data_IF_784426007008
#
_entry.id   IF_784426007008
#
_cell.length_a   1.000
_cell.length_b   1.000
_cell.length_c   1.000
_cell.angle_alpha   90.00
_cell.angle_beta   90.00
_cell.angle_gamma   90.00
#
_symmetry.space_group_name_H-M   'P 1'
#
loop_
_entity.id
_entity.type
_entity.pdbx_description
1 polymer ?
#
# COMPACT_ATOMS: atom_id res chain seq x y z
N UNK A 1 6.19 -2.24 7.86
CA UNK A 1 5.99 -1.60 8.78
C UNK A 1 5.21 -2.05 10.20
N UNK A 2 6.04 -1.72 11.16
CA UNK A 2 5.29 -2.69 12.27
C UNK A 2 4.34 -1.76 12.93
N UNK A 3 3.29 -1.48 12.58
CA UNK A 3 1.79 -0.42 12.46
C UNK A 3 1.20 -0.94 11.82
N UNK A 4 -0.31 -1.04 12.02
CA UNK A 4 -1.60 -0.80 11.09
C UNK A 4 -1.59 0.56 10.77
N UNK A 5 -1.93 0.18 9.24
CA UNK A 5 -1.73 1.32 8.34
C UNK A 5 -2.83 2.10 8.82
N UNK A 6 -3.15 3.38 8.07
CA UNK A 6 -3.84 4.82 8.80
C UNK A 6 -4.43 4.84 7.00
N UNK A 7 -5.96 5.76 7.28
CA UNK A 7 -6.18 6.39 6.18
C UNK A 7 -4.89 7.32 5.03
N UNK A 8 -4.24 7.62 5.63
CA UNK A 8 -3.76 8.72 5.37
C UNK A 8 -2.39 7.84 4.32
N UNK A 9 -2.18 6.80 4.83
CA UNK A 9 -1.49 6.27 4.30
C UNK A 9 -1.96 5.29 2.87
N UNK A 10 -3.24 4.77 3.25
CA UNK A 10 -4.20 4.47 1.76
C UNK A 10 -4.13 5.97 0.86
N UNK A 11 -4.52 7.15 1.36
CA UNK A 11 -4.82 8.34 1.27
C UNK A 11 -4.13 8.62 0.13
N UNK A 12 -2.60 8.74 0.74
CA UNK A 12 -1.49 8.91 -0.02
C UNK A 12 -1.10 8.29 -1.36
N UNK A 13 -1.33 7.18 -0.94
CA UNK A 13 -1.21 6.09 -2.05
C UNK A 13 -2.20 6.18 -3.26
N UNK A 14 -3.37 6.33 -3.31
CA UNK A 14 -4.80 6.48 -3.93
C UNK A 14 -4.18 7.85 -4.88
N UNK A 15 -3.75 8.73 -4.21
CA UNK A 15 -3.97 10.25 -4.11
C UNK A 15 -2.32 10.24 -5.51
N UNK A 16 -1.21 9.25 -5.26
CA UNK A 16 -0.09 8.97 -6.41
C UNK A 16 -0.71 8.05 -7.60
N UNK A 17 -1.84 6.91 -7.44
CA UNK A 17 -2.04 6.28 -8.74
C UNK A 17 -3.12 7.10 -9.14
N UNK A 18 -4.02 7.95 -8.43
CA UNK A 18 -4.56 8.96 -9.73
C UNK A 18 -4.30 10.10 -10.23
N UNK A 19 -2.77 10.57 -10.03
CA UNK A 19 -2.43 11.95 -10.40
C UNK A 19 -1.43 11.31 -11.71
N UNK A 20 -1.29 12.10 -12.53
CA UNK A 20 -0.47 11.92 -13.70
C UNK A 20 1.23 11.29 -13.43
N UNK A 21 1.44 11.22 -12.30
CA UNK A 21 2.62 10.45 -11.31
C UNK A 21 2.79 9.04 -12.23
N UNK A 22 1.57 8.78 -12.10
CA UNK A 22 1.10 7.08 -12.10
C UNK A 22 1.15 6.60 -13.71
N UNK A 23 0.85 7.84 -14.79
CA UNK A 23 0.49 7.57 -15.84
C UNK A 23 0.89 6.16 -16.52
N UNK A 24 1.43 5.78 -16.23
CA UNK A 24 2.25 4.65 -16.68
C UNK A 24 1.86 3.33 -16.18
N UNK A 25 1.23 3.12 -15.14
CA UNK A 25 0.34 2.13 -14.34
C UNK A 25 -1.24 1.62 -14.07
N UNK A 26 -1.22 0.47 -14.57
CA UNK A 26 -2.46 -0.15 -15.16
C UNK A 26 -2.64 -1.42 -14.88
N UNK A 27 -3.91 -2.01 -14.37
CA UNK A 27 -4.20 -3.47 -14.20
C UNK A 27 -3.26 -3.43 -12.70
N UNK A 28 -2.66 -2.96 -11.99
CA UNK A 28 -2.20 -3.11 -10.64
C UNK A 28 -2.93 -3.53 -9.41
N UNK A 29 -2.62 -4.09 -8.53
CA UNK A 29 -2.92 -4.21 -7.27
C UNK A 29 -1.94 -3.87 -6.29
N UNK A 30 -2.11 -2.31 -5.72
CA UNK A 30 -1.37 -1.91 -5.14
C UNK A 30 -1.42 -2.51 -3.42
N UNK A 31 -0.75 -3.20 -2.64
CA UNK A 31 -0.79 -3.52 -1.51
C UNK A 31 -0.47 -2.50 -0.29
N UNK A 32 -1.29 -1.56 0.47
CA UNK A 32 -1.06 -0.67 1.54
C UNK A 32 -1.20 -1.39 2.55
N UNK A 33 -0.47 -2.35 3.11
CA UNK A 33 -1.28 -3.08 4.38
C UNK A 33 0.38 -2.97 5.36
N UNK A 34 0.72 -2.68 5.17
CA UNK A 34 2.47 -2.71 5.97
C UNK A 34 3.29 -4.25 6.22
N UNK A 35 2.74 -4.89 4.49
CA UNK A 35 3.46 -6.20 4.12
C UNK A 35 2.93 -7.28 4.62
N UNK A 36 1.37 -7.53 5.24
CA UNK A 36 0.81 -8.25 5.56
C UNK A 36 0.42 -9.40 4.43
N UNK A 37 0.34 -9.10 3.46
CA UNK A 37 -0.45 -9.94 2.15
C UNK A 37 1.20 -10.32 1.66
N UNK A 38 2.30 -10.18 1.94
CA UNK A 38 3.58 -10.70 1.74
C UNK A 38 4.36 -11.59 2.66
N UNK A 39 4.30 -11.08 3.98
CA UNK A 39 4.26 -12.04 4.92
C UNK A 39 3.83 -13.42 4.66
N UNK A 40 5.41 -14.70 5.18
CA UNK A 40 5.08 -15.83 4.98
C UNK A 40 4.61 -16.70 6.37
N UNK A 41 5.03 -15.93 7.42
CA UNK A 41 4.52 -16.20 9.60
C UNK A 41 4.09 -14.63 9.36
N UNK A 42 3.46 -14.74 10.56
CA UNK A 42 2.86 -13.93 11.03
C UNK A 42 4.60 -13.23 12.19
N UNK A 43 4.01 -11.86 11.93
CA UNK A 43 5.11 -11.29 12.45
C UNK A 43 4.78 -11.17 14.23
N UNK A 44 5.55 -11.68 15.19
CA UNK A 44 5.41 -11.93 16.61
C UNK A 44 5.94 -10.08 17.14
N UNK A 45 5.03 -9.28 17.49
CA UNK A 45 5.48 -7.96 17.60
C UNK A 45 6.35 -7.68 18.83
#
# INVERSE_FOLDING_TARGET
IRRNVTIEDVGNTAAFLLSDLAAGISAEITYVDGGFSHTAMAMDA
#
